data_IF_518437083225
#
_entry.id   IF_518437083225
#
_cell.length_a   1.000
_cell.length_b   1.000
_cell.length_c   1.000
_cell.angle_alpha   90.00
_cell.angle_beta   90.00
_cell.angle_gamma   90.00
#
_symmetry.space_group_name_H-M   'P 1'
#
loop_
_entity.id
_entity.type
_entity.pdbx_description
1 polymer ?
#
# COMPACT_ATOMS: atom_id res chain seq x y z
N UNK A 1 15.09 -12.79 4.19
CA UNK A 1 14.54 -11.49 2.96
C UNK A 1 13.11 -10.64 3.49
N UNK A 2 13.19 -9.78 3.04
CA UNK A 2 11.84 -8.79 3.65
C UNK A 2 11.20 -8.39 3.03
N UNK A 3 9.68 -8.70 3.00
CA UNK A 3 8.67 -8.66 1.42
C UNK A 3 8.35 -7.11 1.76
N UNK A 4 7.95 -6.70 0.82
CA UNK A 4 7.25 -5.41 0.27
C UNK A 4 5.74 -5.77 0.29
N UNK A 5 4.70 -4.46 1.35
CA UNK A 5 3.59 -4.55 1.27
C UNK A 5 3.11 -2.77 1.24
N UNK A 6 2.43 -2.62 -0.09
CA UNK A 6 1.81 -1.10 -0.59
C UNK A 6 0.59 -1.08 0.05
N UNK A 7 0.37 -0.21 1.08
CA UNK A 7 -0.76 0.17 1.44
C UNK A 7 -1.13 1.52 0.73
N UNK A 8 -2.51 1.48 -0.18
CA UNK A 8 -2.96 2.56 -0.43
C UNK A 8 -4.15 2.99 0.14
N UNK A 9 -4.71 3.99 0.97
CA UNK A 9 -5.67 4.77 1.72
C UNK A 9 -5.33 6.22 1.32
N UNK A 10 -7.10 6.79 1.08
CA UNK A 10 -6.73 8.41 1.14
C UNK A 10 -6.77 9.16 2.65
N UNK A 11 -6.72 7.99 3.62
CA UNK A 11 -7.00 8.39 4.47
C UNK A 11 -5.24 8.51 5.23
N UNK A 12 -4.72 9.76 5.84
CA UNK A 12 -3.13 9.40 6.01
C UNK A 12 -2.98 8.69 7.34
N UNK A 13 -3.80 9.09 8.27
CA UNK A 13 -3.71 8.71 9.41
C UNK A 13 -3.86 7.17 9.20
N UNK A 14 -4.82 6.69 8.81
CA UNK A 14 -4.87 4.88 8.77
C UNK A 14 -3.73 4.72 8.07
N UNK A 15 -2.94 4.99 7.15
CA UNK A 15 -1.94 4.69 6.36
C UNK A 15 -0.79 4.61 7.61
N UNK A 16 -0.67 5.73 8.09
CA UNK A 16 0.76 6.00 9.33
C UNK A 16 0.17 4.49 10.35
N UNK A 17 -0.92 4.44 10.56
CA UNK A 17 -0.55 3.04 11.89
C UNK A 17 -0.82 2.24 11.22
N UNK A 18 -1.38 1.39 9.40
CA UNK A 18 -0.88 0.32 8.95
C UNK A 18 0.57 0.19 9.24
N UNK A 19 1.15 1.40 8.92
CA UNK A 19 2.82 0.99 8.44
C UNK A 19 3.17 1.17 9.90
N UNK A 20 3.06 1.89 10.52
CA UNK A 20 3.78 1.02 11.87
C UNK A 20 3.38 -0.59 12.32
N UNK A 21 2.35 -0.84 12.01
CA UNK A 21 2.28 -1.96 13.06
C UNK A 21 2.84 -3.32 11.65
N UNK A 22 2.93 -2.76 10.55
CA UNK A 22 3.61 -3.65 9.14
C UNK A 22 5.03 -3.68 9.52
N UNK A 23 5.33 -2.83 9.80
CA UNK A 23 6.85 -2.83 9.70
C UNK A 23 7.33 -3.21 10.75
N UNK A 24 6.48 -3.08 12.51
CA UNK A 24 7.29 -3.74 13.66
C UNK A 24 7.11 -4.92 13.14
N UNK A 25 6.26 -5.78 12.15
CA UNK A 25 6.24 -6.96 11.94
C UNK A 25 7.56 -7.56 10.73
N UNK A 26 7.78 -6.92 10.79
CA UNK A 26 9.47 -6.86 9.78
C UNK A 26 9.08 -6.50 8.06
N UNK A 27 7.74 -6.55 7.96
CA UNK A 27 7.37 -6.02 6.62
C UNK A 27 8.42 -4.50 6.19
N UNK A 28 8.55 -4.43 4.68
CA UNK A 28 8.98 -3.28 4.33
C UNK A 28 8.00 -2.98 3.56
N UNK A 29 7.35 -1.41 3.78
CA UNK A 29 6.47 -1.12 4.01
C UNK A 29 6.18 0.41 3.06
N UNK A 30 5.23 0.54 1.83
CA UNK A 30 5.38 1.49 1.15
C UNK A 30 3.62 1.68 1.05
N UNK A 31 3.14 3.14 0.80
CA UNK A 31 2.47 3.80 1.08
C UNK A 31 1.97 5.11 -0.11
N UNK A 32 0.55 4.64 -0.47
CA UNK A 32 0.47 5.60 -1.41
C UNK A 32 -0.91 5.99 -1.18
N UNK A 33 -1.39 7.89 -1.44
CA UNK A 33 -3.23 7.95 -1.34
C UNK A 33 -3.64 7.90 -2.56
N UNK A 34 -3.25 7.54 -3.41
CA UNK A 34 -3.88 7.49 -4.93
C UNK A 34 -3.94 6.06 -6.04
N UNK A 35 -4.52 5.63 -6.66
CA UNK A 35 -3.83 4.61 -7.70
C UNK A 35 -2.76 4.76 -8.60
N UNK A 36 -2.45 5.87 -8.67
CA UNK A 36 -1.19 6.61 -9.61
C UNK A 36 -0.18 5.98 -8.93
N UNK A 37 -0.20 6.77 -7.64
CA UNK A 37 1.18 6.92 -6.90
C UNK A 37 1.37 5.04 -6.92
N UNK A 38 0.47 4.26 -6.65
CA UNK A 38 0.55 2.95 -6.29
C UNK A 38 1.06 2.35 -7.55
N UNK A 39 0.98 2.59 -8.71
CA UNK A 39 1.22 1.64 -9.50
C UNK A 39 2.87 2.09 -10.02
N UNK A 40 2.90 3.42 -9.89
CA UNK A 40 4.44 3.96 -10.22
C UNK A 40 5.40 3.44 -8.77
N UNK A 41 5.06 2.95 -7.84
CA UNK A 41 5.62 2.40 -6.83
C UNK A 41 5.87 0.55 -7.52
N UNK A 42 5.03 0.22 -7.86
CA UNK A 42 4.77 -1.11 -8.27
C UNK A 42 5.47 -1.45 -9.36
N UNK A 43 5.88 -0.32 -10.31
CA UNK A 43 6.50 -0.56 -11.79
C UNK A 43 8.30 -0.42 -10.79
N UNK A 44 8.47 0.25 -10.11
CA UNK A 44 9.86 0.41 -9.41
C UNK A 44 10.05 -0.32 -8.82
N UNK A 45 9.56 -1.21 -7.89
CA UNK A 45 10.12 -1.97 -6.29
C UNK A 45 8.85 -3.56 -7.00
N UNK A 46 9.94 -4.27 -6.35
CA UNK A 46 8.85 -5.36 -6.19
C UNK A 46 7.81 -5.32 -5.09
N UNK A 47 6.72 -5.63 -5.06
CA UNK A 47 5.77 -5.57 -4.19
C UNK A 47 4.94 -6.93 -4.10
N UNK A 48 5.01 -7.65 -2.88
CA UNK A 48 4.63 -8.47 -2.76
C UNK A 48 2.73 -8.61 -2.03
N UNK A 49 2.81 -7.90 -1.23
CA UNK A 49 0.89 -7.33 -1.18
C UNK A 49 0.45 -6.02 -1.28
N UNK A 50 -0.90 -5.79 -1.80
CA UNK A 50 -1.36 -4.82 -2.17
C UNK A 50 -2.82 -4.59 -0.98
N UNK A 51 -2.25 -3.40 -0.16
CA UNK A 51 -4.02 -3.60 0.63
C UNK A 51 -3.70 -2.54 0.75
N UNK A 52 -5.25 -1.89 0.46
CA UNK A 52 -6.00 -0.86 0.08
C UNK A 52 -7.58 -0.86 -0.35
N UNK A 53 -8.22 0.14 0.04
CA UNK A 53 -9.59 0.21 -0.58
C UNK A 53 -10.07 -0.15 -1.97
N UNK A 54 -11.02 -0.88 -2.55
CA UNK A 54 -11.06 -1.70 -3.91
C UNK A 54 -11.48 -0.61 -5.05
N UNK A 55 -11.72 0.68 -4.14
CA UNK A 55 -12.25 1.77 -4.83
C UNK A 55 -10.62 2.85 -5.37
N UNK A 56 -9.90 2.35 -4.64
CA UNK A 56 -8.81 2.96 -4.65
C UNK A 56 -7.97 2.68 -6.08
N UNK A 57 -8.27 1.41 -5.99
CA UNK A 57 -7.81 0.04 -6.90
C UNK A 57 -8.31 0.02 -8.23
N UNK A 58 -9.65 0.79 -8.28
CA UNK A 58 -10.81 1.00 -9.50
C UNK A 58 -11.26 -0.60 -9.26
N UNK A 59 -11.46 -1.60 -8.33
CA UNK A 59 -11.88 -2.93 -8.09
C UNK A 59 -13.27 -2.59 -7.63
N UNK A 60 -14.06 -2.42 -7.36
CA UNK A 60 -15.57 -2.24 -7.15
C UNK A 60 -16.40 -1.79 -7.59
N UNK A 61 -15.80 -1.09 -9.23
CA UNK A 61 -16.75 -0.24 -9.86
C UNK A 61 -17.65 -1.20 -10.68
N UNK A 62 -18.58 -0.96 -10.45
CA UNK A 62 -19.60 -1.92 -11.68
C UNK A 62 -20.26 -1.50 -13.11
#
# INVERSE_FOLDING_TARGET
MQENILIIDKNTVELRKLREVLTREGFGVMTATDSITAKQICEQIPVKFILGEAESLGYGKK
#
